data_IF_984645078830
#
_entry.id   IF_984645078830
#
_cell.length_a   1.000
_cell.length_b   1.000
_cell.length_c   1.000
_cell.angle_alpha   90.00
_cell.angle_beta   90.00
_cell.angle_gamma   90.00
#
_symmetry.space_group_name_H-M   'P 1'
#
loop_
_entity.id
_entity.type
_entity.pdbx_description
1 polymer ?
#
# COMPACT_ATOMS: atom_id res chain seq x y z
N UNK A 1 76.07 24.82 16.67
CA UNK A 1 75.70 25.14 15.57
C UNK A 1 75.03 24.17 15.17
N UNK A 2 73.34 24.59 14.78
CA UNK A 2 72.44 25.54 14.55
C UNK A 2 72.43 25.49 12.92
N UNK A 3 71.58 24.67 12.42
CA UNK A 3 69.95 25.46 11.44
C UNK A 3 70.15 25.08 10.18
N UNK A 4 69.16 24.86 9.45
CA UNK A 4 68.12 25.26 9.39
C UNK A 4 67.05 24.22 8.68
N UNK A 5 66.51 23.46 8.81
CA UNK A 5 65.28 22.85 7.97
C UNK A 5 64.16 23.82 7.95
N UNK A 6 63.74 23.91 6.27
CA UNK A 6 62.71 25.15 6.21
C UNK A 6 60.89 24.17 5.74
N UNK A 7 60.39 24.69 6.65
CA UNK A 7 58.90 23.89 6.71
C UNK A 7 57.90 23.84 5.75
N UNK A 8 57.50 22.72 5.52
CA UNK A 8 56.60 22.64 3.97
C UNK A 8 54.68 22.42 5.19
N UNK A 9 54.49 23.42 5.14
CA UNK A 9 52.85 23.72 5.85
C UNK A 9 51.95 22.50 4.80
N UNK A 10 52.01 21.18 5.74
CA UNK A 10 50.50 20.49 5.36
C UNK A 10 49.23 20.95 5.50
N UNK A 11 48.40 21.64 4.90
CA UNK A 11 47.23 21.75 5.02
C UNK A 11 45.99 20.35 5.21
N UNK A 12 45.63 20.60 6.57
CA UNK A 12 44.71 19.08 6.38
C UNK A 12 43.60 19.09 5.63
N UNK A 13 43.35 18.12 4.83
CA UNK A 13 42.53 17.92 4.38
C UNK A 13 41.52 17.48 4.77
N UNK A 14 40.35 17.68 5.51
CA UNK A 14 38.98 17.68 6.23
C UNK A 14 38.06 16.34 5.50
N UNK A 15 38.45 15.29 5.98
CA UNK A 15 37.74 13.96 5.68
C UNK A 15 36.44 14.45 6.36
N UNK A 16 35.14 14.77 5.28
CA UNK A 16 33.98 15.12 5.64
C UNK A 16 33.17 13.82 6.37
N UNK A 17 33.23 13.14 7.72
CA UNK A 17 32.51 12.07 7.77
C UNK A 17 31.33 11.99 7.23
N UNK A 18 31.13 11.31 6.61
CA UNK A 18 29.86 10.60 6.05
C UNK A 18 29.48 10.81 7.24
N UNK A 19 28.20 10.98 8.12
CA UNK A 19 27.38 10.61 9.00
C UNK A 19 26.32 9.17 8.40
N UNK A 20 26.05 7.91 9.33
CA UNK A 20 25.66 7.07 8.70
C UNK A 20 24.29 7.44 8.19
N UNK A 21 23.19 7.95 7.11
CA UNK A 21 21.89 8.27 6.96
C UNK A 21 21.03 7.21 8.25
N UNK A 22 20.51 7.73 8.64
CA UNK A 22 19.31 7.64 9.79
C UNK A 22 18.11 6.62 9.06
N UNK A 23 18.56 6.60 7.85
CA UNK A 23 17.73 5.23 7.30
C UNK A 23 18.13 4.25 7.35
N UNK A 24 19.60 3.54 7.53
CA UNK A 24 19.84 2.61 7.72
C UNK A 24 19.70 1.81 8.63
N UNK A 25 19.46 2.29 9.69
CA UNK A 25 19.02 1.84 11.29
C UNK A 25 17.31 1.79 10.87
N UNK A 26 16.13 1.91 10.72
CA UNK A 26 15.05 2.00 10.34
C UNK A 26 14.27 1.19 9.84
N UNK A 27 13.54 0.63 10.99
CA UNK A 27 12.37 -0.59 10.43
C UNK A 27 11.45 -0.11 10.15
N UNK A 28 11.16 0.91 9.57
CA UNK A 28 10.06 1.89 8.83
C UNK A 28 9.94 1.43 7.26
N UNK A 29 8.97 0.55 7.28
CA UNK A 29 8.89 0.39 5.74
C UNK A 29 8.65 1.21 4.53
N UNK A 30 8.57 2.45 4.90
CA UNK A 30 8.53 3.55 3.90
C UNK A 30 10.06 4.69 3.89
N UNK A 31 10.84 4.31 4.94
CA UNK A 31 12.07 4.73 5.09
C UNK A 31 13.06 4.26 3.71
N UNK A 32 12.53 2.44 3.92
CA UNK A 32 13.51 1.73 2.74
C UNK A 32 12.99 1.50 1.55
N UNK A 33 11.40 1.68 1.46
CA UNK A 33 10.55 2.22 0.08
C UNK A 33 11.34 3.26 -0.42
N UNK A 34 11.16 4.14 0.40
CA UNK A 34 12.39 5.82 -0.59
C UNK A 34 13.43 5.72 -0.91
N UNK A 35 14.18 4.42 0.34
CA UNK A 35 16.17 4.35 -0.53
C UNK A 35 15.96 3.98 -1.25
N UNK A 36 15.46 2.24 -1.52
CA UNK A 36 15.17 1.33 -2.63
C UNK A 36 14.61 2.33 -4.03
N UNK A 37 14.21 3.26 -4.13
CA UNK A 37 13.41 4.17 -4.92
C UNK A 37 14.28 4.68 -5.96
N UNK A 38 15.32 5.78 -4.40
CA UNK A 38 16.49 6.53 -5.17
C UNK A 38 17.58 5.56 -5.26
N UNK A 39 17.88 4.36 -4.96
CA UNK A 39 18.95 3.57 -5.30
C UNK A 39 18.40 3.14 -6.69
N UNK A 40 17.24 3.14 -7.19
CA UNK A 40 17.10 2.33 -8.71
C UNK A 40 16.89 3.67 -9.48
N UNK A 41 16.45 4.57 -9.39
CA UNK A 41 15.93 5.81 -10.21
C UNK A 41 16.48 7.06 -8.88
N UNK A 42 17.67 7.95 -9.43
CA UNK A 42 18.26 8.84 -8.05
C UNK A 42 17.10 10.14 -8.63
N UNK A 43 16.72 10.88 -7.14
CA UNK A 43 16.07 11.85 -7.30
C UNK A 43 14.47 11.57 -7.26
N UNK A 44 14.01 10.16 -7.42
CA UNK A 44 12.28 10.02 -7.11
C UNK A 44 11.83 10.38 -6.13
N UNK A 45 12.60 9.99 -5.22
CA UNK A 45 12.25 10.61 -3.50
C UNK A 45 11.97 11.93 -3.27
N UNK A 46 12.31 13.15 -3.93
CA UNK A 46 12.20 14.16 -3.93
C UNK A 46 10.96 15.24 -4.65
N UNK A 47 11.19 13.92 -5.75
CA UNK A 47 10.16 14.21 -6.91
C UNK A 47 8.73 14.03 -6.06
N UNK A 48 8.54 12.56 -5.64
CA UNK A 48 7.45 12.50 -4.67
C UNK A 48 6.70 13.25 -3.47
N UNK A 49 8.06 13.79 -2.42
CA UNK A 49 7.44 14.58 -1.94
C UNK A 49 7.62 16.11 -2.41
N UNK A 50 7.98 16.74 -3.46
CA UNK A 50 7.39 17.83 -4.02
C UNK A 50 6.18 17.61 -4.87
N UNK A 51 5.89 16.04 -5.46
CA UNK A 51 4.49 16.37 -5.93
C UNK A 51 3.40 16.28 -4.39
N UNK A 52 3.88 15.76 -3.39
CA UNK A 52 3.18 15.72 -2.49
C UNK A 52 3.18 17.23 -1.45
N UNK A 53 4.07 18.17 -2.26
CA UNK A 53 3.69 19.62 -1.34
C UNK A 53 4.90 19.20 0.16
N UNK A 54 5.95 18.40 0.35
CA UNK A 54 6.44 18.24 1.19
C UNK A 54 7.77 18.26 1.05
N UNK A 55 8.53 18.64 2.51
CA UNK A 55 9.74 19.03 2.39
C UNK A 55 10.88 18.00 2.83
N UNK A 56 10.03 16.79 3.69
CA UNK A 56 10.95 16.04 3.86
C UNK A 56 10.43 14.70 3.91
N UNK A 57 11.07 13.71 4.62
CA UNK A 57 10.57 12.46 4.73
C UNK A 57 9.77 12.31 6.01
N UNK A 58 10.45 13.09 6.88
CA UNK A 58 10.06 13.41 8.55
C UNK A 58 8.50 14.06 8.17
N UNK A 59 8.61 14.97 7.64
CA UNK A 59 6.92 15.07 6.99
C UNK A 59 6.14 14.91 6.12
N UNK A 60 6.63 13.59 5.46
CA UNK A 60 5.81 12.45 4.70
C UNK A 60 5.05 11.74 6.06
N UNK A 61 6.22 11.16 6.84
CA UNK A 61 5.52 10.32 7.72
C UNK A 61 4.92 10.76 8.86
N UNK A 62 5.22 11.99 9.06
CA UNK A 62 3.84 12.80 9.61
C UNK A 62 2.71 12.92 9.50
N UNK A 63 2.74 13.19 7.76
CA UNK A 63 1.45 13.48 7.18
C UNK A 63 0.56 11.83 7.22
N UNK A 64 0.97 10.66 7.13
CA UNK A 64 0.65 9.45 7.15
C UNK A 64 0.14 9.01 8.65
N UNK A 65 0.87 9.50 9.35
CA UNK A 65 0.49 9.38 10.57
C UNK A 65 -0.93 10.69 11.27
N UNK A 66 -1.65 10.73 10.06
CA UNK A 66 -2.44 11.55 10.54
C UNK A 66 -2.06 13.31 11.09
N UNK A 67 -0.88 13.64 11.51
CA UNK A 67 -0.35 14.56 11.92
C UNK A 67 -0.05 15.94 10.84
N UNK A 68 -0.82 15.91 10.15
CA UNK A 68 -0.61 17.10 8.57
C UNK A 68 -1.51 18.10 8.95
N UNK A 69 -1.66 19.12 9.01
CA UNK A 69 -2.49 20.28 8.66
C UNK A 69 -2.92 20.61 7.51
N UNK A 70 -2.42 19.93 6.49
CA UNK A 70 -2.52 20.25 5.28
C UNK A 70 -3.75 18.93 4.55
N UNK A 71 -5.01 19.28 4.40
CA UNK A 71 -6.09 18.64 4.38
C UNK A 71 -6.01 17.87 2.79
N UNK A 72 -5.43 18.48 1.85
CA UNK A 72 -5.29 18.68 0.63
C UNK A 72 -4.09 18.62 -0.32
N UNK A 73 -3.09 18.26 0.51
CA UNK A 73 -1.45 18.30 -0.20
C UNK A 73 -1.04 19.30 -1.34
N UNK A 74 -1.81 20.46 -1.39
CA UNK A 74 -1.58 21.82 -2.39
C UNK A 74 -2.66 21.04 -3.50
N UNK A 75 -3.05 20.30 -3.50
CA UNK A 75 -4.29 19.93 -5.12
C UNK A 75 -5.47 20.47 -5.25
N UNK A 76 -5.53 21.04 -5.98
CA UNK A 76 -6.96 22.04 -6.15
C UNK A 76 -7.81 21.23 -7.95
N UNK A 77 -7.23 20.46 -8.03
CA UNK A 77 -8.05 19.80 -9.16
C UNK A 77 -8.25 18.61 -9.24
N UNK A 78 -8.84 17.54 -9.88
CA UNK A 78 -8.96 16.25 -10.34
C UNK A 78 -6.88 16.31 -11.40
N UNK A 79 -7.66 16.75 -12.24
CA UNK A 79 -6.43 16.79 -13.15
C UNK A 79 -4.78 16.96 -12.57
N UNK A 80 -5.13 18.03 -11.47
CA UNK A 80 -3.61 17.77 -10.95
C UNK A 80 -3.47 16.77 -10.06
N UNK A 81 -4.43 16.26 -9.37
CA UNK A 81 -4.18 15.06 -8.76
C UNK A 81 -3.56 14.20 -9.32
N UNK A 82 -4.22 13.55 -10.81
CA UNK A 82 -3.81 12.65 -11.57
C UNK A 82 -2.59 12.99 -12.17
N UNK A 83 -2.36 14.26 -12.77
CA UNK A 83 -1.16 14.34 -13.16
C UNK A 83 0.48 13.99 -12.19
N UNK A 84 0.00 14.76 -10.68
CA UNK A 84 0.76 14.63 -10.13
C UNK A 84 1.48 12.91 -9.37
N UNK A 85 -0.09 12.32 -9.10
CA UNK A 85 0.47 10.92 -9.48
C UNK A 85 0.61 10.11 -11.01
N UNK A 86 0.97 10.65 -11.82
CA UNK A 86 1.57 10.33 -13.37
C UNK A 86 2.59 10.59 -12.64
N UNK A 87 3.62 11.89 -12.39
CA UNK A 87 5.16 12.29 -12.45
C UNK A 87 5.73 11.78 -11.37
N UNK A 88 5.02 10.43 -10.59
CA UNK A 88 5.64 10.23 -9.54
C UNK A 88 6.35 8.92 -10.12
N UNK A 89 6.16 8.48 -11.05
CA UNK A 89 6.75 7.50 -11.64
C UNK A 89 6.83 7.18 -13.54
N UNK A 90 7.21 8.66 -13.85
CA UNK A 90 7.61 9.59 -15.06
C UNK A 90 9.35 9.23 -15.19
N UNK A 91 10.11 8.41 -15.27
CA UNK A 91 11.29 8.09 -15.55
C UNK A 91 11.45 7.21 -16.72
N UNK A 92 12.52 7.17 -17.35
CA UNK A 92 13.15 6.44 -18.47
C UNK A 92 13.17 5.23 -17.62
N UNK A 93 12.28 4.15 -18.04
CA UNK A 93 12.68 2.61 -17.34
C UNK A 93 13.94 2.31 -17.76
N UNK A 94 14.43 2.52 -19.25
CA UNK A 94 15.75 2.12 -19.55
C UNK A 94 17.08 2.83 -18.89
N UNK A 95 17.60 3.73 -19.32
CA UNK A 95 18.56 4.86 -18.52
C UNK A 95 18.52 5.29 -17.13
N UNK A 96 17.23 5.49 -16.41
CA UNK A 96 16.55 5.27 -15.19
C UNK A 96 16.76 7.33 -15.06
N UNK A 97 16.88 8.15 -16.30
CA UNK A 97 16.77 9.14 -15.99
C UNK A 97 15.57 10.13 -15.73
N UNK A 98 15.47 10.98 -14.97
CA UNK A 98 14.09 11.71 -14.60
C UNK A 98 13.62 12.81 -15.44
N UNK A 99 12.91 13.31 -15.98
CA UNK A 99 12.75 14.14 -17.06
C UNK A 99 13.44 15.37 -17.06
N UNK A 100 13.50 16.19 -15.60
CA UNK A 100 15.00 17.05 -15.38
C UNK A 100 15.96 17.09 -15.43
N UNK A 101 16.42 15.69 -15.82
CA UNK A 101 17.80 15.58 -16.01
C UNK A 101 17.73 15.35 -17.67
N UNK A 102 16.57 15.68 -18.60
CA UNK A 102 16.80 15.57 -20.15
C UNK A 102 17.32 17.00 -20.75
N UNK A 103 17.77 16.85 -21.51
CA UNK A 103 17.99 18.29 -22.64
C UNK A 103 16.45 18.91 -22.74
N UNK A 104 15.42 18.21 -23.26
CA UNK A 104 14.53 18.24 -23.12
C UNK A 104 13.69 17.68 -22.60
N UNK A 105 12.57 18.06 -21.48
CA UNK A 105 12.02 17.25 -20.78
C UNK A 105 10.43 16.38 -21.37
N UNK A 106 10.40 17.41 -22.22
CA UNK A 106 9.30 16.99 -23.23
C UNK A 106 9.72 16.08 -24.22
N UNK A 107 11.09 15.20 -24.62
CA UNK A 107 11.63 14.01 -24.87
C UNK A 107 11.01 13.11 -24.31
N UNK A 108 10.45 13.20 -22.92
CA UNK A 108 9.51 11.92 -22.37
C UNK A 108 8.40 11.35 -22.77
N UNK A 109 8.45 9.90 -23.66
CA UNK A 109 7.53 9.29 -23.99
C UNK A 109 6.71 8.68 -23.47
N UNK A 110 5.71 7.71 -23.43
CA UNK A 110 4.89 6.71 -23.18
C UNK A 110 5.09 5.86 -23.78
N UNK A 111 5.03 4.28 -23.14
CA UNK A 111 4.68 3.36 -24.57
C UNK A 111 3.15 3.35 -24.69
N UNK A 112 2.83 3.51 -26.06
CA UNK A 112 1.51 3.75 -26.56
C UNK A 112 0.77 2.68 -26.27
N UNK A 113 1.28 1.19 -26.13
CA UNK A 113 0.28 0.28 -25.57
C UNK A 113 -0.15 0.39 -24.25
N UNK A 114 0.76 -0.03 -23.82
CA UNK A 114 1.26 -0.31 -22.26
C UNK A 114 0.06 1.17 -21.33
N UNK A 115 0.43 2.46 -21.74
CA UNK A 115 0.60 3.66 -21.36
C UNK A 115 0.99 3.23 -19.48
N UNK A 116 2.10 2.61 -19.11
CA UNK A 116 2.29 2.69 -18.05
C UNK A 116 4.13 3.30 -17.54
N UNK A 117 4.85 2.76 -18.58
CA UNK A 117 6.17 2.97 -19.03
C UNK A 117 6.58 4.10 -19.84
N UNK A 118 8.09 4.75 -19.43
CA UNK A 118 8.15 5.92 -20.17
C UNK A 118 9.65 6.05 -20.70
N UNK A 119 9.98 6.42 -21.64
CA UNK A 119 11.18 6.36 -22.50
C UNK A 119 11.49 7.91 -23.08
N UNK A 120 13.13 8.30 -22.61
CA UNK A 120 13.73 9.40 -23.03
C UNK A 120 13.67 9.67 -24.55
N UNK A 121 13.74 8.75 -25.16
CA UNK A 121 14.23 8.26 -26.38
C UNK A 121 13.50 6.98 -27.20
N UNK A 122 13.24 6.95 -28.68
CA UNK A 122 13.04 6.11 -29.58
C UNK A 122 14.39 4.83 -29.09
N UNK A 123 15.38 4.95 -29.14
CA UNK A 123 16.75 4.29 -28.82
C UNK A 123 16.69 3.38 -27.56
N UNK A 124 16.47 4.24 -26.55
CA UNK A 124 16.01 3.32 -24.84
C UNK A 124 15.03 2.23 -25.15
N UNK A 125 13.84 2.78 -25.79
CA UNK A 125 12.58 2.52 -26.32
C UNK A 125 13.70 0.94 -26.87
N UNK A 126 13.69 0.66 -27.88
CA UNK A 126 14.74 -0.02 -28.51
C UNK A 126 14.81 -0.93 -27.73
N UNK A 127 16.25 -0.61 -27.10
CA UNK A 127 16.82 -1.27 -26.02
C UNK A 127 16.73 -1.99 -24.88
N UNK A 128 15.38 -1.45 -24.86
CA UNK A 128 13.89 -2.20 -23.28
C UNK A 128 13.34 -3.33 -23.99
N UNK A 129 13.10 -3.05 -25.31
CA UNK A 129 12.25 -3.58 -25.86
C UNK A 129 11.77 -5.32 -25.75
N UNK A 130 13.22 -6.04 -25.96
CA UNK A 130 13.03 -7.39 -25.68
C UNK A 130 12.69 -8.07 -24.14
N UNK A 131 13.24 -7.04 -23.30
CA UNK A 131 12.35 -7.34 -22.21
C UNK A 131 10.59 -6.77 -22.11
N UNK A 132 10.54 -5.50 -22.57
CA UNK A 132 9.39 -4.55 -21.97
C UNK A 132 8.20 -5.79 -22.64
N UNK A 133 8.49 -6.36 -23.57
CA UNK A 133 7.16 -7.17 -24.69
C UNK A 133 6.84 -7.86 -24.25
N UNK A 134 7.67 -9.16 -23.09
CA UNK A 134 6.91 -9.71 -22.22
C UNK A 134 6.19 -9.42 -21.63
N UNK A 135 6.02 -8.20 -20.67
CA UNK A 135 5.40 -7.20 -19.57
C UNK A 135 4.67 -6.29 -20.00
N UNK A 136 4.31 -6.17 -21.58
CA UNK A 136 3.71 -4.67 -22.19
C UNK A 136 2.24 -5.36 -21.35
N UNK A 137 1.62 -6.00 -22.05
CA UNK A 137 0.30 -6.60 -21.86
C UNK A 137 -0.36 -6.17 -20.20
N UNK A 138 0.71 -7.35 -19.27
CA UNK A 138 0.14 -7.12 -17.83
C UNK A 138 0.51 -5.10 -17.37
N UNK A 139 1.54 -4.67 -18.31
CA UNK A 139 1.46 -3.43 -17.53
C UNK A 139 0.35 -2.66 -18.44
N UNK A 140 0.01 -2.68 -18.78
CA UNK A 140 -1.68 -2.49 -19.20
C UNK A 140 -2.64 -2.29 -18.29
N UNK A 141 -2.53 -3.64 -17.93
CA UNK A 141 -3.85 -4.14 -17.09
C UNK A 141 -3.00 -3.00 -15.75
N UNK A 142 -2.25 -3.01 -15.01
CA UNK A 142 -1.58 -1.95 -13.73
C UNK A 142 -1.61 -0.71 -14.57
N UNK A 143 -1.38 -0.19 -15.51
CA UNK A 143 -2.14 1.36 -15.62
C UNK A 143 -3.81 1.64 -15.68
N UNK A 144 -4.62 0.60 -15.41
CA UNK A 144 -5.75 1.00 -15.82
C UNK A 144 -5.71 0.70 -14.23
N UNK A 145 -5.64 -0.58 -13.35
CA UNK A 145 -6.00 -0.59 -12.10
C UNK A 145 -5.10 0.48 -11.45
N UNK A 146 -4.40 1.03 -11.39
CA UNK A 146 -3.72 2.25 -10.22
C UNK A 146 -4.64 3.78 -11.10
N UNK A 147 -4.96 3.62 -11.41
CA UNK A 147 -6.55 4.76 -11.87
C UNK A 147 -7.48 4.49 -11.56
N UNK A 148 -8.42 3.64 -11.32
CA UNK A 148 -9.47 2.68 -10.55
C UNK A 148 -9.44 2.15 -9.47
N UNK A 149 -8.38 2.50 -9.24
CA UNK A 149 -7.93 2.04 -7.48
C UNK A 149 -8.66 3.63 -6.52
N UNK A 150 -8.43 4.77 -7.61
CA UNK A 150 -8.97 5.83 -6.87
C UNK A 150 -10.40 5.75 -6.49
N UNK A 151 -11.32 4.48 -7.51
CA UNK A 151 -12.78 4.49 -6.76
C UNK A 151 -12.95 3.89 -5.50
N UNK A 152 -11.58 3.39 -5.15
CA UNK A 152 -11.65 2.88 -3.48
C UNK A 152 -12.02 4.11 -2.38
N UNK A 153 -11.25 4.86 -2.86
CA UNK A 153 -11.43 6.13 -1.72
C UNK A 153 -12.37 7.16 -2.11
N UNK A 154 -13.00 6.76 -3.19
CA UNK A 154 -14.66 7.40 -2.98
C UNK A 154 -15.40 6.73 -2.81
N UNK A 155 -15.49 5.30 -2.37
CA UNK A 155 -16.75 4.72 -1.92
C UNK A 155 -17.19 3.44 -3.17
N UNK A 156 -16.64 4.00 -4.18
CA UNK A 156 -17.41 3.33 -5.08
C UNK A 156 -16.86 1.74 -5.31
N UNK A 157 -16.03 2.02 -5.16
CA UNK A 157 -15.59 0.18 -4.75
C UNK A 157 -14.91 -0.12 -3.08
N UNK A 158 -15.02 -1.30 -3.23
CA UNK A 158 -15.78 -2.45 -3.52
C UNK A 158 -17.53 -2.30 -3.44
N UNK A 159 -18.15 -2.71 -4.65
CA UNK A 159 -19.67 -2.84 -4.41
C UNK A 159 -20.04 -3.49 -3.07
N UNK A 160 -21.15 -3.26 -2.60
CA UNK A 160 -21.80 -3.92 -1.56
C UNK A 160 -21.85 -5.12 -1.79
N UNK A 161 -21.61 -6.01 -0.70
CA UNK A 161 -21.76 -7.51 -0.66
C UNK A 161 -22.87 -8.07 0.23
N UNK A 162 -23.78 -8.96 0.28
CA UNK A 162 -24.82 -9.84 1.21
C UNK A 162 -23.94 -11.32 1.75
N UNK A 163 -24.73 -11.47 2.92
CA UNK A 163 -24.78 -12.54 3.57
C UNK A 163 -24.31 -13.61 2.79
N UNK A 164 -23.69 -14.26 2.66
CA UNK A 164 -23.16 -15.31 2.01
C UNK A 164 -24.23 -16.89 2.01
N UNK A 165 -24.26 -16.73 0.78
CA UNK A 165 -25.30 -17.96 0.09
C UNK A 165 -24.80 -19.25 0.25
N UNK A 166 -23.74 -19.30 0.14
CA UNK A 166 -22.95 -20.71 -0.45
C UNK A 166 -21.50 -21.20 1.07
N UNK A 167 -21.68 -21.97 1.58
CA UNK A 167 -20.56 -22.21 2.17
C UNK A 167 -19.25 -22.08 1.76
N UNK A 168 -18.20 -21.64 2.95
CA UNK A 168 -17.48 -21.34 2.94
C UNK A 168 -16.44 -22.43 2.29
N UNK A 169 -16.65 -23.83 2.49
CA UNK A 169 -16.13 -24.92 2.26
C UNK A 169 -16.22 -24.95 0.49
N UNK A 170 -16.95 -24.50 -0.06
CA UNK A 170 -17.76 -24.80 -1.94
C UNK A 170 -16.45 -23.17 -2.79
N UNK A 171 -16.08 -22.52 -1.79
CA UNK A 171 -15.62 -21.32 -2.10
C UNK A 171 -14.46 -21.95 -2.64
N UNK A 172 -13.63 -21.78 -3.61
CA UNK A 172 -12.20 -22.13 -4.14
C UNK A 172 -11.27 -21.08 -4.98
N UNK A 173 -12.29 -20.43 -5.70
CA UNK A 173 -11.86 -19.60 -6.69
C UNK A 173 -12.52 -18.03 -6.39
N UNK A 174 -11.72 -17.05 -6.95
CA UNK A 174 -12.98 -15.62 -6.73
C UNK A 174 -13.84 -15.66 -7.63
N UNK A 175 -13.75 -16.58 -8.93
CA UNK A 175 -14.77 -16.73 -9.58
C UNK A 175 -16.27 -17.55 -9.05
N UNK A 176 -16.18 -17.89 -8.09
CA UNK A 176 -17.18 -18.59 -6.83
C UNK A 176 -17.83 -18.31 -6.31
N UNK A 177 -16.46 -17.12 -6.08
CA UNK A 177 -16.92 -15.44 -5.20
C UNK A 177 -18.12 -15.27 -5.50
N UNK A 178 -17.07 -14.27 -6.50
CA UNK A 178 -18.05 -13.49 -8.01
C UNK A 178 -19.92 -14.21 -8.52
N UNK A 179 -19.49 -15.64 -8.64
CA UNK A 179 -20.99 -15.82 -8.69
C UNK A 179 -21.96 -16.37 -7.81
N UNK A 180 -21.39 -16.26 -6.31
CA UNK A 180 -21.98 -15.83 -5.78
C UNK A 180 -22.65 -14.57 -5.04
N UNK A 181 -22.27 -13.20 -5.52
CA UNK A 181 -22.90 -12.25 -5.72
C UNK A 181 -24.09 -11.60 -6.11
N UNK A 182 -25.33 -11.48 -5.66
CA UNK A 182 -26.18 -11.08 -6.35
C UNK A 182 -26.50 -9.75 -6.98
N UNK A 183 -27.20 -9.62 -8.53
CA UNK A 183 -27.07 -8.88 -9.15
C UNK A 183 -25.34 -8.16 -9.87
N UNK A 184 -24.90 -9.07 -9.81
CA UNK A 184 -23.29 -8.61 -9.87
C UNK A 184 -23.00 -7.54 -11.19
N UNK A 185 -23.64 -7.67 -12.64
CA UNK A 185 -23.65 -7.31 -13.37
C UNK A 185 -24.21 -5.69 -13.16
N UNK A 186 -26.01 -5.57 -12.55
CA UNK A 186 -25.95 -4.59 -12.18
C UNK A 186 -25.19 -3.54 -11.46
N UNK A 187 -24.21 -4.15 -10.33
CA UNK A 187 -23.02 -3.51 -9.83
C UNK A 187 -22.25 -3.04 -10.36
N UNK A 188 -21.97 -4.00 -11.30
CA UNK A 188 -20.53 -3.23 -11.84
C UNK A 188 -21.11 -2.45 -13.27
N UNK A 189 -21.92 -2.34 -13.50
CA UNK A 189 -22.53 -1.07 -14.68
C UNK A 189 -22.73 0.27 -13.74
N UNK A 190 -23.34 -0.03 -12.11
CA UNK A 190 -23.63 1.22 -11.71
C UNK A 190 -21.82 1.96 -11.37
N UNK A 191 -20.84 1.27 -11.54
CA UNK A 191 -19.61 1.40 -11.03
C UNK A 191 -19.31 2.42 -12.49
N UNK A 192 -19.52 1.72 -13.57
CA UNK A 192 -19.15 2.05 -14.87
C UNK A 192 -20.27 3.31 -15.23
N UNK A 193 -20.97 3.41 -15.09
CA UNK A 193 -22.20 4.76 -14.86
C UNK A 193 -22.00 5.27 -13.62
N UNK A 194 -20.95 5.31 -12.85
CA UNK A 194 -20.77 6.09 -11.66
C UNK A 194 -20.10 7.67 -12.16
N UNK A 195 -20.26 8.64 -11.50
CA UNK A 195 -19.74 9.78 -11.63
C UNK A 195 -18.41 9.73 -11.36
N UNK A 196 -17.93 9.41 -10.61
CA UNK A 196 -16.26 9.34 -10.62
C UNK A 196 -15.82 8.85 -11.61
N UNK A 197 -16.32 7.52 -12.40
CA UNK A 197 -15.49 6.73 -13.26
C UNK A 197 -15.46 7.45 -14.47
N UNK A 198 -16.78 8.76 -14.48
CA UNK A 198 -16.54 9.92 -15.26
C UNK A 198 -15.58 10.52 -15.35
N UNK A 199 -15.26 11.32 -14.33
CA UNK A 199 -14.21 12.46 -13.47
C UNK A 199 -12.80 11.43 -13.73
N UNK A 200 -12.68 10.48 -13.42
CA UNK A 200 -11.19 9.53 -13.35
C UNK A 200 -11.07 9.54 -14.89
N UNK A 201 -11.65 9.45 -15.59
CA UNK A 201 -11.30 9.10 -17.45
C UNK A 201 -11.00 10.71 -18.15
N UNK A 202 -11.96 11.52 -17.44
CA UNK A 202 -11.69 12.95 -17.48
C UNK A 202 -10.54 13.74 -17.08
N UNK A 203 -10.15 13.21 -16.42
CA UNK A 203 -8.95 14.30 -16.12
C UNK A 203 -7.23 13.39 -16.04
N UNK A 204 -7.51 12.02 -16.39
CA UNK A 204 -6.22 10.97 -15.91
C UNK A 204 -5.29 11.50 -17.44
N UNK A 205 -5.39 11.95 -18.07
CA UNK A 205 -4.53 12.42 -19.40
C UNK A 205 -4.51 11.24 -20.20
N UNK A 206 -5.15 10.41 -19.80
CA UNK A 206 -4.91 8.61 -20.69
C UNK A 206 -6.66 8.37 -21.66
N UNK A 207 -6.18 7.57 -22.64
CA UNK A 207 -7.32 7.14 -23.31
C UNK A 207 -8.45 6.36 -22.23
N UNK A 208 -9.44 5.88 -22.48
CA UNK A 208 -10.31 5.45 -21.49
C UNK A 208 -10.44 4.25 -22.00
N UNK A 209 -9.95 3.42 -21.18
CA UNK A 209 -9.79 1.73 -21.60
C UNK A 209 -11.17 1.30 -22.16
N UNK A 210 -11.61 0.17 -22.72
CA UNK A 210 -12.90 -0.77 -23.12
C UNK A 210 -13.15 -0.94 -21.93
N UNK A 211 -14.99 -1.19 -22.22
CA UNK A 211 -15.44 -1.90 -20.94
C UNK A 211 -15.26 -2.95 -20.15
N UNK A 212 -14.83 -3.74 -20.67
CA UNK A 212 -14.79 -5.14 -20.77
C UNK A 212 -13.24 -4.66 -19.78
N UNK A 213 -12.16 -4.69 -19.97
CA UNK A 213 -11.04 -4.25 -19.71
C UNK A 213 -11.35 -3.36 -17.90
N UNK A 214 -11.89 -2.37 -18.10
CA UNK A 214 -12.53 -1.05 -16.77
C UNK A 214 -13.60 -2.30 -15.80
N UNK A 215 -14.15 -3.38 -16.90
CA UNK A 215 -14.92 -4.35 -15.30
C UNK A 215 -14.21 -5.41 -14.48
N UNK A 216 -12.86 -5.79 -15.43
CA UNK A 216 -12.29 -6.60 -15.25
C UNK A 216 -11.28 -5.53 -14.29
N UNK A 217 -10.71 -4.69 -14.38
CA UNK A 217 -10.11 -4.11 -13.49
C UNK A 217 -10.49 -3.32 -12.01
N UNK A 218 -12.21 -3.23 -11.80
CA UNK A 218 -13.45 -3.31 -10.67
C UNK A 218 -13.32 -4.75 -10.00
N UNK A 219 -13.06 -5.86 -10.69
CA UNK A 219 -13.32 -7.11 -10.21
C UNK A 219 -11.94 -7.33 -9.64
N UNK A 220 -10.71 -7.12 -10.25
CA UNK A 220 -9.42 -7.14 -9.66
C UNK A 220 -9.05 -6.32 -8.25
N UNK A 221 -9.23 -5.46 -8.47
CA UNK A 221 -9.84 -4.32 -7.29
C UNK A 221 -10.56 -4.50 -6.00
N UNK A 222 -11.45 -5.02 -6.28
CA UNK A 222 -12.34 -5.72 -5.57
C UNK A 222 -11.98 -6.88 -4.63
N UNK A 223 -11.00 -7.66 -5.55
CA UNK A 223 -10.56 -9.11 -5.13
C UNK A 223 -9.28 -8.84 -4.09
N UNK A 224 -8.59 -7.41 -4.50
CA UNK A 224 -7.54 -6.89 -4.01
C UNK A 224 -8.03 -6.49 -2.46
N UNK A 225 -9.25 -5.94 -2.18
CA UNK A 225 -9.78 -5.12 -1.42
C UNK A 225 -9.98 -6.54 -0.35
N UNK A 226 -10.72 -7.54 -0.56
CA UNK A 226 -11.48 -8.58 -0.18
C UNK A 226 -10.55 -9.98 0.66
N UNK A 227 -8.90 -9.63 0.07
CA UNK A 227 -8.19 -10.85 0.26
C UNK A 227 -7.59 -10.55 2.02
N UNK A 228 -7.54 -9.79 2.44
CA UNK A 228 -7.29 -9.79 3.71
C UNK A 228 -8.50 -10.58 4.54
N UNK A 229 -10.19 -9.91 4.55
CA UNK A 229 -11.11 -10.55 5.23
C UNK A 229 -11.05 -12.09 4.43
N UNK A 230 -11.00 -12.30 3.71
CA UNK A 230 -10.96 -13.54 3.19
C UNK A 230 -10.03 -14.54 4.16
N UNK A 231 -8.88 -14.29 3.41
CA UNK A 231 -7.56 -15.18 4.45
C UNK A 231 -8.04 -15.26 5.26
N UNK A 232 -8.36 -14.19 6.93
CA UNK A 232 -8.92 -14.79 7.61
C UNK A 232 -9.90 -15.31 8.24
N UNK A 233 -10.99 -15.52 7.10
CA UNK A 233 -12.31 -16.04 7.41
C UNK A 233 -11.92 -17.81 6.82
N UNK A 234 -11.20 -17.91 5.88
CA UNK A 234 -10.67 -19.04 5.30
C UNK A 234 -9.90 -19.67 6.38
N UNK A 235 -8.96 -19.08 7.35
CA UNK A 235 -8.07 -19.46 7.91
C UNK A 235 -8.94 -19.92 8.81
N UNK A 236 -10.14 -19.06 9.56
CA UNK A 236 -10.38 -19.62 11.12
C UNK A 236 -11.44 -20.75 10.54
N UNK A 237 -11.74 -21.32 9.44
CA UNK A 237 -12.38 -22.40 8.95
C UNK A 237 -11.21 -23.72 9.31
N UNK A 238 -10.33 -23.20 8.43
CA UNK A 238 -9.25 -24.13 8.68
C UNK A 238 -8.17 -24.58 10.11
N UNK A 239 -8.23 -23.78 10.96
CA UNK A 239 -8.03 -24.25 12.07
C UNK A 239 -9.13 -24.21 12.94
N UNK A 240 -10.40 -24.74 12.11
CA UNK A 240 -11.41 -25.04 13.51
C UNK A 240 -11.97 -23.57 14.73
N UNK A 241 -12.02 -22.83 14.30
CA UNK A 241 -12.01 -21.59 15.16
C UNK A 241 -13.34 -21.24 14.90
N UNK A 242 -14.40 -21.53 16.05
CA UNK A 242 -16.28 -21.48 15.80
C UNK A 242 -16.14 -19.73 15.58
N UNK A 243 -17.00 -19.22 14.81
CA UNK A 243 -17.50 -17.69 15.01
C UNK A 243 -18.27 -17.84 15.56
N UNK A 244 -19.93 -18.96 15.61
CA UNK A 244 -20.71 -19.21 16.25
C UNK A 244 -20.56 -19.53 17.48
N UNK A 245 -19.70 -20.30 18.18
CA UNK A 245 -19.72 -21.15 19.70
C UNK A 245 -19.28 -19.89 20.48
N UNK A 246 -18.83 -19.09 20.16
CA UNK A 246 -18.41 -17.38 20.99
C UNK A 246 -17.55 -16.54 20.19
N UNK A 247 -17.22 -15.38 21.20
CA UNK A 247 -16.71 -14.22 20.46
C UNK A 247 -15.35 -14.50 20.14
N UNK A 248 -14.60 -14.15 18.41
CA UNK A 248 -13.24 -14.13 18.42
C UNK A 248 -12.51 -13.52 18.18
N UNK A 249 -11.13 -13.28 19.06
CA UNK A 249 -10.27 -12.04 18.80
C UNK A 249 -9.15 -12.62 17.77
N UNK A 250 -8.99 -11.45 16.84
CA UNK A 250 -7.87 -12.12 15.44
C UNK A 250 -6.76 -10.89 15.67
N UNK A 251 -5.46 -11.51 15.91
CA UNK A 251 -4.25 -10.43 15.99
C UNK A 251 -3.82 -10.04 14.60
N UNK A 252 -3.79 -8.83 13.88
CA UNK A 252 -3.17 -8.83 12.45
C UNK A 252 -1.57 -8.39 13.17
N UNK A 253 -0.34 -9.23 12.78
CA UNK A 253 0.35 -8.63 13.28
C UNK A 253 1.31 -8.05 12.28
N UNK A 254 2.43 -7.26 12.83
CA UNK A 254 2.91 -6.50 11.96
C UNK A 254 2.18 -5.54 11.15
N UNK A 255 1.02 -4.78 11.27
CA UNK A 255 0.27 -4.24 10.91
C UNK A 255 1.02 -2.64 10.33
N UNK A 256 0.58 -2.39 9.53
CA UNK A 256 1.21 -0.87 8.78
C UNK A 256 0.49 -0.26 7.76
N UNK A 257 0.79 1.04 7.62
CA UNK A 257 0.15 2.03 7.42
C UNK A 257 -0.75 1.50 6.04
N UNK A 258 -0.01 0.22 5.25
CA UNK A 258 -0.66 -0.29 4.40
C UNK A 258 -1.75 -0.98 4.57
N UNK A 259 -2.29 -1.04 5.49
CA UNK A 259 -3.36 -1.80 6.31
C UNK A 259 -4.52 -0.81 6.71
N UNK A 260 -3.58 0.10 7.41
CA UNK A 260 -4.45 0.92 8.24
C UNK A 260 -4.65 2.22 7.88
N UNK A 261 -3.87 2.62 6.99
CA UNK A 261 -4.39 3.84 6.43
C UNK A 261 -5.73 4.12 5.47
N UNK A 262 -6.83 5.20 6.12
CA UNK A 262 -7.91 5.24 5.49
C UNK A 262 -8.63 3.89 5.78
N UNK A 263 -8.79 3.07 6.45
CA UNK A 263 -9.32 2.20 6.70
C UNK A 263 -10.73 2.45 7.18
N UNK A 264 -12.05 2.14 7.24
CA UNK A 264 -12.86 2.29 7.77
C UNK A 264 -13.79 0.93 8.20
N UNK A 265 -14.46 1.37 8.97
CA UNK A 265 -15.48 0.12 10.48
C UNK A 265 -15.66 -0.61 9.04
N UNK A 266 -16.07 -0.72 8.33
CA UNK A 266 -17.03 -2.01 7.58
C UNK A 266 -15.84 -2.92 6.78
N UNK A 267 -14.63 -2.02 6.38
CA UNK A 267 -13.65 -2.89 5.25
C UNK A 267 -13.42 -4.35 5.76
N UNK A 268 -13.62 -4.51 6.81
CA UNK A 268 -13.81 -6.38 7.29
C UNK A 268 -15.16 -6.88 7.34
N UNK A 269 -16.12 -6.04 7.22
CA UNK A 269 -17.73 -6.71 7.12
C UNK A 269 -18.11 -8.17 6.62
N UNK A 270 -17.11 -8.01 5.61
CA UNK A 270 -17.10 -9.26 4.53
C UNK A 270 -16.95 -10.63 5.61
N UNK A 271 -16.31 -10.65 6.76
CA UNK A 271 -16.32 -11.52 7.17
C UNK A 271 -17.60 -11.59 8.19
N UNK A 272 -18.41 -10.77 8.60
CA UNK A 272 -19.65 -11.27 9.61
C UNK A 272 -20.69 -11.95 7.95
N UNK A 273 -20.33 -11.18 6.91
CA UNK A 273 -21.04 -11.74 5.68
C UNK A 273 -20.81 -13.15 5.66
N UNK A 274 -19.97 -13.57 5.92
CA UNK A 274 -18.64 -15.08 5.60
C UNK A 274 -19.57 -15.80 6.89
N UNK A 275 -19.95 -15.22 8.16
CA UNK A 275 -20.41 -15.98 9.13
C UNK A 275 -21.70 -14.75 9.77
N UNK A 276 -22.73 -15.36 9.08
CA UNK A 276 -23.60 -14.55 9.69
C UNK A 276 -24.30 -14.84 10.99
N UNK A 277 -24.47 -14.40 11.86
CA UNK A 277 -24.95 -14.61 13.45
C UNK A 277 -23.84 -14.91 14.29
N UNK A 278 -22.50 -14.76 13.79
CA UNK A 278 -21.09 -14.77 14.82
C UNK A 278 -21.39 -14.40 16.02
N UNK A 279 -21.02 -14.60 17.09
CA UNK A 279 -20.98 -14.11 18.44
C UNK A 279 -19.81 -12.71 18.81
N UNK A 280 -19.60 -12.30 17.48
CA UNK A 280 -18.67 -11.19 17.75
C UNK A 280 -17.33 -11.00 17.19
N UNK A 281 -16.71 -10.55 16.48
CA UNK A 281 -15.39 -10.70 16.11
C UNK A 281 -14.74 -9.66 15.62
N UNK A 282 -13.54 -9.64 16.70
CA UNK A 282 -12.75 -8.36 16.66
C UNK A 282 -11.25 -8.85 15.74
N UNK A 283 -10.95 -7.45 15.25
CA UNK A 283 -9.59 -7.55 14.24
C UNK A 283 -9.03 -6.85 14.78
N UNK A 284 -8.11 -6.48 15.48
CA UNK A 284 -6.86 -6.36 15.93
C UNK A 284 -5.53 -5.72 15.19
N UNK A 285 -5.73 -4.02 14.76
CA UNK A 285 -4.25 -4.10 14.11
C UNK A 285 -3.02 -3.91 14.87
N UNK A 286 -2.26 -4.50 14.55
CA UNK A 286 -0.91 -4.51 15.99
C UNK A 286 0.55 -4.19 15.27
N UNK A 287 1.00 -2.87 15.28
CA UNK A 287 2.11 -3.01 14.54
C UNK A 287 2.75 -1.28 14.42
N UNK A 288 4.04 -1.11 14.69
CA UNK A 288 4.76 0.39 15.09
C UNK A 288 4.14 1.35 13.71
N UNK A 289 3.80 1.16 12.96
CA UNK A 289 3.28 1.58 11.56
C UNK A 289 2.15 1.96 11.52
N UNK A 290 0.94 1.39 12.42
CA UNK A 290 -0.51 0.97 12.69
C UNK A 290 -0.82 3.40 12.44
N UNK A 291 -1.70 3.13 12.24
CA UNK A 291 -1.63 4.86 11.81
C UNK A 291 -2.89 4.95 12.40
N UNK A 292 -2.81 6.12 13.16
CA UNK A 292 -4.14 6.85 13.87
C UNK A 292 -5.38 7.13 12.88
N UNK A 293 -6.76 7.26 13.61
CA UNK A 293 -7.61 7.32 12.65
C UNK A 293 -9.06 6.62 13.54
N UNK A 294 -10.30 7.42 12.69
CA UNK A 294 -11.26 7.20 13.65
C UNK A 294 -12.07 5.89 13.73
N UNK A 295 -11.37 4.20 13.09
CA UNK A 295 -11.94 3.45 13.39
C UNK A 295 -10.48 2.75 14.43
N UNK A 296 -9.02 3.31 14.37
CA UNK A 296 -8.04 2.94 15.24
C UNK A 296 -8.31 3.56 16.57
N UNK A 297 -9.41 2.62 16.95
CA UNK A 297 -9.64 2.50 18.86
C UNK A 297 -8.82 1.54 19.65
N UNK A 298 -8.65 1.54 20.91
CA UNK A 298 -8.40 1.04 21.37
C UNK A 298 -8.73 -0.80 21.62
N UNK A 299 -7.57 -1.39 21.55
CA UNK A 299 -8.43 -2.86 21.77
C UNK A 299 -9.66 -3.43 22.87
N UNK A 300 -10.51 -4.41 22.45
CA UNK A 300 -11.56 -4.49 23.47
C UNK A 300 -11.12 -4.69 24.64
N UNK A 301 -11.25 -4.58 25.74
CA UNK A 301 -11.77 -5.49 26.39
C UNK A 301 -12.63 -6.39 27.12
N UNK A 302 -13.22 -6.45 26.31
CA UNK A 302 -14.34 -7.32 26.13
C UNK A 302 -14.96 -7.28 24.61
N UNK A 303 -15.89 -8.69 25.18
CA UNK A 303 -16.18 -9.45 23.39
C UNK A 303 -16.97 -8.11 22.22
N UNK A 304 -16.68 -8.00 21.12
CA UNK A 304 -17.35 -7.23 19.89
C UNK A 304 -18.72 -7.55 20.12
N UNK A 305 -19.35 -6.73 19.73
CA UNK A 305 -20.39 -6.84 19.48
C UNK A 305 -21.46 -8.06 18.26
N UNK A 306 -22.20 -9.11 18.69
CA UNK A 306 -22.99 -9.59 17.87
C UNK A 306 -22.76 -9.37 16.70
N UNK A 307 -22.66 -10.63 15.61
CA UNK A 307 -23.04 -10.25 14.37
C UNK A 307 -22.00 -9.16 13.50
N UNK A 308 -21.23 -8.33 14.14
CA UNK A 308 -20.34 -7.62 13.75
C UNK A 308 -18.89 -8.40 13.86
N UNK A 309 -18.12 -7.00 13.01
CA UNK A 309 -16.95 -7.02 12.87
C UNK A 309 -16.31 -5.39 13.86
N UNK A 310 -15.81 -5.79 14.43
CA UNK A 310 -15.05 -5.12 15.44
C UNK A 310 -13.88 -4.61 15.03
N UNK A 311 -13.27 -3.48 14.35
CA UNK A 311 -11.61 -3.27 13.82
C UNK A 311 -11.05 -2.10 15.31
N UNK A 312 -10.27 -2.75 15.54
CA UNK A 312 -9.24 -2.01 16.79
C UNK A 312 -7.51 -1.60 16.33
N UNK A 313 -6.69 -1.28 16.79
CA UNK A 313 -5.54 -1.09 16.44
C UNK A 313 -4.91 -0.91 17.40
N UNK A 314 -3.35 -1.16 17.61
CA UNK A 314 -2.64 -0.76 18.96
C UNK A 314 -1.09 -0.63 17.79
N UNK A 315 -0.13 0.65 17.81
CA UNK A 315 0.44 1.46 17.90
C UNK A 315 1.69 0.75 18.29
N UNK A 316 2.26 -0.49 18.38
CA UNK A 316 3.53 -1.04 19.54
C UNK A 316 4.00 -2.37 18.47
N UNK A 317 5.26 -2.41 18.94
CA UNK A 317 5.74 -3.69 18.75
C UNK A 317 4.77 -4.90 19.23
N UNK A 318 4.76 -6.37 19.07
CA UNK A 318 4.02 -7.59 19.46
C UNK A 318 3.87 -8.10 20.53
N UNK A 319 5.32 -7.92 20.54
CA UNK A 319 6.00 -8.66 22.21
C UNK A 319 5.67 -7.16 23.17
N UNK A 320 6.06 -6.01 22.97
CA UNK A 320 5.35 -5.08 23.95
C UNK A 320 3.70 -4.84 24.09
N UNK A 321 2.95 -5.09 22.85
CA UNK A 321 1.36 -5.56 22.89
C UNK A 321 0.95 -6.46 23.62
N UNK A 322 1.83 -7.77 23.61
CA UNK A 322 1.77 -8.95 24.76
C UNK A 322 1.55 -8.54 25.78
N UNK A 323 2.78 -8.00 26.28
CA UNK A 323 3.25 -7.66 27.65
C UNK A 323 2.86 -6.72 28.25
N UNK A 324 2.15 -5.53 27.52
CA UNK A 324 2.02 -4.78 28.79
C UNK A 324 0.08 -4.51 28.01
N UNK A 325 -0.38 -5.09 27.53
CA UNK A 325 -1.77 -5.29 27.29
C UNK A 325 -2.62 -6.63 27.32
N UNK A 326 -1.78 -7.66 26.56
CA UNK A 326 -2.88 -8.90 26.70
C UNK A 326 -2.63 -9.83 28.20
N UNK A 327 -1.68 -9.78 28.53
CA UNK A 327 -0.96 -10.07 29.99
C UNK A 327 -1.56 -9.19 30.94
N UNK A 328 -1.75 -7.88 30.90
CA UNK A 328 -2.65 -7.50 31.97
C UNK A 328 -4.08 -7.14 31.88
N UNK A 329 -4.98 -8.59 31.10
CA UNK A 329 -6.37 -8.43 31.03
C UNK A 329 -6.69 -7.06 30.24
N UNK A 330 -5.97 -5.89 29.19
CA UNK A 330 -6.38 -4.92 28.96
C UNK A 330 -6.49 -5.26 27.60
N UNK A 331 -6.81 -6.42 26.79
CA UNK A 331 -7.42 -7.04 25.59
C UNK A 331 -7.42 -8.18 25.68
N UNK A 332 -8.29 -8.82 25.09
CA UNK A 332 -8.53 -10.53 24.79
C UNK A 332 -6.73 -10.88 24.00
N UNK A 333 -6.90 -12.55 24.73
CA UNK A 333 -6.11 -13.31 24.13
C UNK A 333 -6.94 -13.76 22.27
N UNK A 334 -5.33 -14.02 21.42
CA UNK A 334 -6.23 -13.74 20.35
C UNK A 334 -6.80 -15.53 20.03
N UNK A 335 -7.63 -15.67 19.67
CA UNK A 335 -7.92 -17.20 19.24
C UNK A 335 -7.36 -17.09 17.71
N UNK A 336 -6.98 -16.25 16.88
CA UNK A 336 -6.19 -16.82 15.59
C UNK A 336 -4.84 -15.27 15.43
N UNK A 337 -3.54 -15.25 14.80
CA UNK A 337 -2.69 -14.32 14.81
C UNK A 337 -2.37 -14.63 13.10
N UNK A 338 -2.38 -13.43 12.52
CA UNK A 338 -2.27 -13.44 10.95
C UNK A 338 -0.96 -11.96 10.65
N UNK A 339 -0.48 -12.59 10.24
CA UNK A 339 0.44 -11.41 9.55
C UNK A 339 0.65 -11.57 7.82
N UNK A 340 0.15 -10.04 7.44
CA UNK A 340 -0.07 -10.38 5.73
C UNK A 340 1.00 -9.85 5.14
N UNK A 341 1.68 -8.60 5.73
CA UNK A 341 3.21 -8.63 5.28
C UNK A 341 3.76 -7.37 6.55
N UNK A 342 4.09 -8.80 7.36
CA UNK A 342 5.05 -8.24 8.38
C UNK A 342 6.51 -7.91 8.39
N UNK A 343 7.25 -7.11 7.14
CA UNK A 343 8.40 -6.58 7.22
C UNK A 343 9.23 -8.02 7.12
N UNK A 344 8.82 -9.31 7.24
CA UNK A 344 9.97 -10.33 7.48
C UNK A 344 11.01 -10.42 6.69
N UNK A 345 10.88 -10.25 5.37
CA UNK A 345 11.88 -9.67 4.21
C UNK A 345 12.71 -9.16 4.38
N UNK A 346 13.42 -8.07 5.06
CA UNK A 346 14.40 -7.12 5.60
C UNK A 346 15.35 -7.48 5.91
N UNK A 347 15.37 -9.02 7.01
CA UNK A 347 16.59 -9.09 7.53
C UNK A 347 17.82 -9.67 6.39
N UNK A 348 17.66 -9.66 5.43
CA UNK A 348 19.05 -9.75 4.49
C UNK A 348 19.68 -8.77 4.06
N UNK A 349 19.73 -7.97 4.51
CA UNK A 349 20.71 -6.83 3.71
C UNK A 349 21.72 -6.54 4.98
N UNK A 350 22.15 -7.25 6.17
CA UNK A 350 23.14 -7.59 6.51
C UNK A 350 23.88 -8.59 6.62
N UNK A 351 25.40 -8.19 5.72
CA UNK A 351 26.54 -9.02 5.52
C UNK A 351 26.76 -10.10 6.78
N UNK A 352 26.44 -11.04 6.65
CA UNK A 352 27.34 -11.98 7.60
C UNK A 352 28.54 -11.38 8.34
N UNK A 353 28.34 -11.89 9.43
CA UNK A 353 30.12 -11.38 9.90
C UNK A 353 30.49 -12.76 9.74
N UNK A 354 32.34 -12.96 9.42
CA UNK A 354 32.96 -13.23 9.09
C UNK A 354 33.49 -14.68 9.63
N UNK A 355 32.63 -15.38 9.24
CA UNK A 355 33.25 -16.77 9.46
C UNK A 355 35.28 -17.28 9.55
N UNK A 356 35.72 -16.82 10.31
CA UNK A 356 36.97 -17.13 10.46
C UNK A 356 37.48 -18.57 10.30
#
# INVERSE_FOLDING_TARGET
>A
MSHKKVSSKKKPSKVRSVEPSVAASSYYTDSLGFLAMDSNVPGLSNIILQKLNMKSYAEYRSAVEGNSLTTNFGIRTYAEMFQKMEDTYKFCVQCKKLPSRLPDPRAMRRCKRCQNIYYCSSECQRENWPIHKKFCRKLKVAAIDRLVEWLIFTGDIPFPTSPWTTSITNIKTWEDWFAMQESLEVKLDAIMAGRYMGILWANAGKPKPENSELRESVKRLTTDFFTRPMTIGFALNTFRVDPYGGPVTIHVVGASHIETLNIRATDYDELAKMFPGNQGLEVVMIGPEVVDGPVMRPPLTAYGPRGRVYVSGYKSLYHDFWETVVENERAARPDLVVGFHPGIYYVKLYPSAPVT
#
